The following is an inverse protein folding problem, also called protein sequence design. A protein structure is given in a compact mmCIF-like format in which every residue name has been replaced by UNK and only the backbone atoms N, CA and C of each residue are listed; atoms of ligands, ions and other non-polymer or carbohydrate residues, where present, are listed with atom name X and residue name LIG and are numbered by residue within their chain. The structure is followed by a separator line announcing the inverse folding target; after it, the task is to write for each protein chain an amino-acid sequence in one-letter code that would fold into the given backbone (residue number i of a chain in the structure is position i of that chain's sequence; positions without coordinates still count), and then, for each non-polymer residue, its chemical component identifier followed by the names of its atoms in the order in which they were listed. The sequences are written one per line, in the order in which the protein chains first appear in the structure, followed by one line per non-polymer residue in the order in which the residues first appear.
data_IF_462898415620
#
_entry.id   IF_462898415620
#
_cell.length_a   1.000
_cell.length_b   1.000
_cell.length_c   1.000
_cell.angle_alpha   90.00
_cell.angle_beta   90.00
_cell.angle_gamma   90.00
#
_symmetry.space_group_name_H-M   'P 1'
#
loop_
_entity.id
_entity.type
_entity.pdbx_description
1 polymer ?
#
# COMPACT_ATOMS: atom_id res chain seq x y z
N UNK A 1 11.76 22.83 -14.59
CA UNK A 1 11.17 21.70 -15.71
C UNK A 1 10.91 20.65 -15.21
N UNK A 2 11.00 19.89 -14.38
CA UNK A 2 10.61 18.27 -14.20
C UNK A 2 9.83 18.59 -12.80
N UNK A 3 9.95 19.34 -12.28
CA UNK A 3 9.11 20.10 -10.89
C UNK A 3 7.91 20.36 -11.50
N UNK A 4 8.04 21.36 -12.36
CA UNK A 4 6.76 22.25 -12.86
C UNK A 4 5.99 20.93 -13.91
N UNK A 5 6.64 19.66 -14.64
CA UNK A 5 5.70 18.74 -15.20
C UNK A 5 4.83 17.80 -14.07
N UNK A 6 5.98 17.58 -13.18
CA UNK A 6 5.25 17.00 -12.05
C UNK A 6 3.84 17.64 -11.22
N UNK A 7 4.03 19.02 -10.75
CA UNK A 7 3.08 19.77 -10.48
C UNK A 7 2.08 19.52 -11.28
N UNK A 8 2.11 19.77 -13.06
CA UNK A 8 1.13 19.90 -13.97
C UNK A 8 0.43 18.34 -14.01
N UNK A 9 1.17 17.30 -13.87
CA UNK A 9 0.46 15.93 -14.01
C UNK A 9 -0.12 15.67 -12.50
N UNK A 10 0.50 15.86 -11.86
CA UNK A 10 -0.16 15.87 -9.99
C UNK A 10 -1.44 16.88 -9.78
N UNK A 11 -2.01 17.88 -10.86
CA UNK A 11 -3.01 18.62 -10.83
C UNK A 11 -3.70 18.19 -11.85
N UNK A 12 -3.20 17.74 -13.03
CA UNK A 12 -4.66 17.45 -13.91
C UNK A 12 -4.70 16.48 -14.18
N UNK A 13 -4.09 15.18 -13.83
CA UNK A 13 -4.19 13.61 -13.54
C UNK A 13 -5.84 13.68 -12.42
N UNK A 14 -5.71 14.12 -11.61
CA UNK A 14 -6.82 14.27 -10.24
C UNK A 14 -7.84 14.88 -10.77
N UNK A 15 -8.14 16.16 -11.25
CA UNK A 15 -9.30 16.85 -11.93
C UNK A 15 -10.05 16.04 -12.91
N UNK A 16 -8.73 15.81 -13.96
CA UNK A 16 -9.60 15.00 -15.29
C UNK A 16 -9.91 13.52 -14.70
N UNK A 17 -9.32 12.69 -13.78
CA UNK A 17 -9.86 11.15 -13.22
C UNK A 17 -11.02 11.19 -12.35
N UNK A 18 -10.84 12.04 -12.07
CA UNK A 18 -11.91 12.60 -10.75
C UNK A 18 -12.62 13.63 -10.37
N UNK A 19 -13.22 14.13 -11.47
CA UNK A 19 -13.88 15.24 -11.58
C UNK A 19 -14.49 16.06 -10.24
N UNK A 20 -13.42 16.13 -9.41
CA UNK A 20 -13.48 16.36 -7.91
C UNK A 20 -12.24 17.07 -7.07
N UNK A 21 -12.41 18.49 -7.12
CA UNK A 21 -10.93 18.78 -6.18
C UNK A 21 -10.96 18.33 -5.09
N UNK A 22 -9.52 17.75 -4.67
CA UNK A 22 -9.00 16.91 -3.60
C UNK A 22 -7.27 17.96 -3.01
N UNK A 23 -7.15 19.07 -1.98
CA UNK A 23 -6.36 19.11 -1.88
C UNK A 23 -5.24 17.37 -1.78
N UNK A 24 -5.33 17.17 -0.94
CA UNK A 24 -4.69 16.13 -0.45
C UNK A 24 -4.43 15.03 -1.76
N UNK A 25 -5.30 14.83 -2.35
CA UNK A 25 -5.09 13.33 -3.91
C UNK A 25 -4.28 14.53 -4.45
N UNK A 26 -4.74 15.83 -4.43
CA UNK A 26 -3.77 16.65 -5.82
C UNK A 26 -2.35 16.89 -5.46
N UNK A 27 -1.51 16.49 -3.66
CA UNK A 27 -0.75 16.65 -3.63
C UNK A 27 -0.03 15.53 -3.70
N UNK A 28 -0.67 14.36 -3.11
CA UNK A 28 0.40 13.17 -3.16
C UNK A 28 0.37 12.88 -4.95
N UNK A 29 -1.01 13.30 -5.96
CA UNK A 29 -0.21 13.36 -6.88
C UNK A 29 0.56 14.10 -7.59
N UNK A 30 0.89 15.06 -7.01
CA UNK A 30 1.89 15.74 -7.56
C UNK A 30 3.53 15.56 -7.02
N UNK A 31 3.45 15.02 -5.78
CA UNK A 31 4.86 14.13 -5.02
C UNK A 31 4.89 13.10 -5.61
N UNK A 32 3.82 12.09 -5.89
CA UNK A 32 4.35 10.83 -6.55
C UNK A 32 4.76 10.97 -7.90
N UNK A 33 3.99 11.95 -8.67
CA UNK A 33 4.67 12.24 -10.54
C UNK A 33 5.65 12.88 -10.33
N UNK A 34 6.34 13.90 -9.21
CA UNK A 34 7.62 14.47 -9.40
C UNK A 34 8.57 13.43 -8.95
N UNK A 35 8.60 12.46 -7.89
CA UNK A 35 9.69 11.37 -7.81
C UNK A 35 9.93 10.37 -8.78
N UNK A 36 8.98 9.97 -9.20
CA UNK A 36 8.52 9.59 -10.73
C UNK A 36 9.28 10.25 -11.90
N UNK A 37 9.33 11.42 -12.23
CA UNK A 37 10.16 12.15 -13.24
C UNK A 37 11.30 12.52 -12.64
N UNK A 38 11.54 12.44 -11.27
CA UNK A 38 12.96 13.00 -10.97
C UNK A 38 13.85 11.52 -10.64
N UNK A 39 12.94 10.07 -10.91
CA UNK A 39 13.77 8.80 -11.01
C UNK A 39 14.30 8.86 -12.36
N UNK A 40 13.65 9.05 -13.57
CA UNK A 40 13.71 9.23 -14.95
C UNK A 40 14.68 9.89 -15.46
N UNK A 41 14.67 11.40 -15.01
CA UNK A 41 15.60 12.27 -15.29
C UNK A 41 17.27 11.87 -14.50
N UNK A 42 17.32 11.45 -13.48
CA UNK A 42 18.50 11.01 -12.70
C UNK A 42 19.26 9.92 -13.79
N UNK A 43 18.21 8.73 -14.00
CA UNK A 43 18.79 7.56 -14.86
C UNK A 43 19.23 8.04 -16.29
N UNK A 44 18.08 8.87 -16.72
CA UNK A 44 18.43 9.25 -17.87
C UNK A 44 20.11 10.19 -18.23
N UNK A 45 20.07 11.18 -17.03
CA UNK A 45 21.19 11.97 -17.20
C UNK A 45 22.33 10.92 -16.89
N UNK A 46 22.55 9.74 -16.36
CA UNK A 46 23.12 8.76 -15.65
C UNK A 46 23.74 8.02 -17.17
N UNK A 47 22.79 7.68 -18.04
CA UNK A 47 22.89 6.89 -19.12
C UNK A 47 23.67 7.61 -20.42
N UNK A 48 23.37 8.79 -19.92
CA UNK A 48 23.32 10.25 -21.20
C UNK A 48 24.84 9.93 -21.82
N UNK A 49 25.30 9.98 -21.78
CA UNK A 49 26.64 9.49 -22.21
C UNK A 49 27.06 8.48 -22.71
N UNK A 50 26.78 7.53 -23.02
CA UNK A 50 26.91 5.82 -23.43
C UNK A 50 26.18 5.77 -24.83
N UNK A 51 27.19 4.69 -25.15
CA UNK A 51 26.87 4.50 -27.38
C UNK A 51 25.36 4.04 -27.09
N UNK A 52 24.96 2.96 -25.82
CA UNK A 52 23.45 2.50 -26.09
C UNK A 52 22.72 2.67 -24.70
N UNK A 53 21.81 2.57 -24.82
CA UNK A 53 20.52 2.87 -23.53
C UNK A 53 21.20 2.26 -22.37
N UNK A 54 21.19 0.74 -23.60
CA UNK A 54 21.08 -1.31 -22.87
C UNK A 54 22.36 -1.10 -22.07
N UNK A 55 23.39 -0.37 -22.22
CA UNK A 55 24.87 -0.96 -21.89
C UNK A 55 24.74 0.56 -20.87
N UNK A 56 24.42 2.13 -20.56
CA UNK A 56 23.86 2.59 -19.71
C UNK A 56 23.37 2.10 -18.41
N UNK A 57 22.27 1.07 -18.91
CA UNK A 57 21.20 0.50 -17.31
C UNK A 57 22.53 -0.31 -17.09
N UNK A 58 22.69 -1.60 -17.41
CA UNK A 58 23.55 -2.74 -17.24
C UNK A 58 24.59 -2.10 -16.44
N UNK A 59 25.23 -0.35 -16.71
CA UNK A 59 26.74 -0.12 -15.87
C UNK A 59 25.51 0.45 -14.38
N UNK A 60 24.75 0.75 -14.36
CA UNK A 60 24.50 1.32 -12.86
C UNK A 60 24.39 0.11 -11.76
N UNK A 61 24.45 0.51 -10.72
CA UNK A 61 25.44 -0.24 -9.38
C UNK A 61 23.67 -0.74 -8.95
N UNK A 62 24.14 -1.82 -8.36
CA UNK A 62 23.19 -2.73 -7.56
C UNK A 62 22.43 -1.46 -6.41
N UNK A 63 23.08 -0.77 -5.82
CA UNK A 63 22.92 0.26 -4.98
C UNK A 63 22.24 1.12 -5.31
N UNK A 64 22.59 1.54 -6.51
CA UNK A 64 21.89 2.57 -7.35
C UNK A 64 20.33 2.07 -7.52
N UNK A 65 20.52 0.99 -8.42
CA UNK A 65 18.77 0.33 -8.54
C UNK A 65 18.14 0.15 -7.54
N UNK A 66 18.37 -0.24 -5.98
CA UNK A 66 17.90 -0.31 -4.79
C UNK A 66 17.08 0.65 -4.58
N UNK A 67 18.47 2.13 -4.73
CA UNK A 67 17.96 3.64 -3.93
C UNK A 67 16.77 4.06 -4.90
N UNK A 68 16.52 3.52 -6.55
CA UNK A 68 15.67 4.03 -6.94
C UNK A 68 14.19 3.39 -6.93
N UNK A 69 14.40 1.99 -6.69
CA UNK A 69 12.80 1.05 -6.73
C UNK A 69 12.65 1.45 -5.35
N UNK A 70 13.58 1.81 -4.29
CA UNK A 70 12.53 2.25 -2.92
C UNK A 70 12.33 3.38 -2.86
N UNK A 71 12.62 4.57 -3.51
CA UNK A 71 11.92 5.82 -4.17
C UNK A 71 10.78 5.55 -4.72
N UNK A 72 10.86 4.91 -5.81
CA UNK A 72 9.50 4.39 -6.70
C UNK A 72 8.34 3.83 -5.51
N UNK A 73 8.88 2.86 -4.80
CA UNK A 73 7.90 2.74 -3.67
C UNK A 73 7.46 3.57 -2.71
N UNK A 74 8.00 4.75 -2.56
CA UNK A 74 7.38 6.15 -1.77
C UNK A 74 6.49 6.56 -2.71
N UNK A 75 6.84 6.52 -3.76
CA UNK A 75 5.91 7.39 -5.23
C UNK A 75 4.23 6.64 -4.88
N UNK A 76 4.37 5.54 -4.96
CA UNK A 76 3.62 4.50 -5.23
C UNK A 76 2.55 4.39 -4.13
N UNK A 77 3.14 4.53 -3.09
CA UNK A 77 2.82 4.33 -1.21
C UNK A 77 1.81 5.76 -1.59
N UNK A 78 2.60 7.17 -1.44
CA UNK A 78 1.69 8.36 -1.39
C UNK A 78 1.15 8.73 -2.54
N UNK A 79 0.64 7.64 -3.56
CA UNK A 79 -0.29 8.06 -4.32
C UNK A 79 -1.81 7.47 -3.51
N UNK A 80 -1.23 6.13 -3.73
CA UNK A 80 -2.11 5.07 -2.21
C UNK A 80 -3.30 6.05 -1.31
N UNK A 81 -1.84 6.71 -0.29
CA UNK A 81 -2.57 7.28 0.61
C UNK A 81 -3.28 8.74 0.35
N UNK A 82 -3.21 9.44 -0.90
CA UNK A 82 -3.84 10.50 -1.37
C UNK A 82 -4.85 10.10 -1.90
N UNK A 83 -5.26 9.60 -2.50
CA UNK A 83 -6.59 8.89 -3.12
C UNK A 83 -7.63 8.02 -2.01
N UNK A 84 -7.34 7.14 -1.13
CA UNK A 84 -8.10 6.33 -0.40
C UNK A 84 -8.04 7.59 0.65
N UNK A 85 -7.51 8.19 0.82
CA UNK A 85 -7.92 8.80 2.18
C UNK A 85 -9.40 10.00 1.66
N UNK A 86 -9.10 10.69 0.59
CA UNK A 86 -10.25 11.51 0.03
C UNK A 86 -11.12 10.73 -0.60
N UNK A 87 -11.07 9.47 -1.29
CA UNK A 87 -12.11 9.04 -2.45
C UNK A 87 -12.58 7.56 -1.66
N UNK A 88 -12.51 7.50 -0.18
CA UNK A 88 -12.76 6.61 0.63
C UNK A 88 -14.60 6.61 0.67
N UNK A 89 -15.37 6.03 0.34
CA UNK A 89 -16.79 5.97 0.68
C UNK A 89 -17.26 5.11 2.00
N UNK A 90 -17.93 5.55 2.83
CA UNK A 90 -18.63 4.59 3.80
C UNK A 90 -19.91 5.10 4.00
N UNK A 91 -20.64 3.52 4.58
CA UNK A 91 -22.20 4.13 4.68
C UNK A 91 -22.41 2.68 5.75
N UNK A 92 -22.89 3.11 6.92
CA UNK A 92 -23.42 2.55 8.05
C UNK A 92 -25.22 2.10 7.62
N UNK A 93 -25.76 0.80 7.52
CA UNK A 93 -27.02 0.53 7.42
C UNK A 93 -27.79 -0.73 8.28
N UNK A 94 -28.77 -0.19 8.47
CA UNK A 94 -29.48 -2.00 9.27
C UNK A 94 -30.40 -2.28 7.99
N UNK A 95 -30.01 -3.74 8.16
CA UNK A 95 -30.75 -4.79 6.54
C UNK A 95 -31.44 -5.80 6.97
N UNK A 96 -32.46 -5.98 6.86
CA UNK A 96 -33.32 -7.22 7.05
C UNK A 96 -32.86 -8.45 5.51
N UNK A 97 -32.63 -9.22 6.04
CA UNK A 97 -32.36 -10.40 4.35
C UNK A 97 -33.22 -10.37 3.42
N UNK A 98 -32.64 -10.53 2.30
CA UNK A 98 -33.59 -9.81 0.66
C UNK A 98 -33.28 -8.30 0.55
N UNK A 99 -32.90 -7.70 2.05
CA UNK A 99 -32.31 -6.69 1.19
C UNK A 99 -31.17 -5.84 0.81
N UNK A 100 -31.18 -4.66 -0.16
CA UNK A 100 -29.80 -4.00 -0.56
C UNK A 100 -29.51 -2.74 -0.21
N UNK A 101 -28.34 -2.26 -0.12
CA UNK A 101 -28.13 -0.55 0.04
C UNK A 101 -27.28 -0.46 -1.09
N UNK A 102 -27.12 0.51 -1.86
CA UNK A 102 -26.06 1.26 -3.29
C UNK A 102 -25.17 1.97 -2.50
N UNK A 103 -23.93 1.90 -2.79
CA UNK A 103 -22.73 2.95 -2.28
C UNK A 103 -21.75 3.12 -3.81
N UNK A 104 -21.92 4.37 -4.09
CA UNK A 104 -21.33 4.43 -5.44
C UNK A 104 -21.77 3.14 -6.68
N UNK A 105 -21.03 2.90 -7.51
CA UNK A 105 -21.57 1.95 -8.28
C UNK A 105 -21.48 0.30 -8.11
N UNK A 106 -21.92 0.30 -6.56
CA UNK A 106 -21.74 -1.20 -6.25
C UNK A 106 -23.28 -1.38 -4.96
N UNK A 107 -24.22 -2.32 -5.37
CA UNK A 107 -24.75 -2.63 -4.58
C UNK A 107 -24.28 -4.20 -3.58
N UNK A 108 -25.03 -4.12 -2.30
CA UNK A 108 -24.50 -5.07 -1.56
C UNK A 108 -26.37 -5.61 -0.67
N UNK A 109 -26.35 -6.69 -1.06
CA UNK A 109 -27.73 -7.26 -0.93
C UNK A 109 -27.24 -8.15 0.86
N UNK A 110 -27.93 -7.97 1.85
CA UNK A 110 -27.78 -9.11 2.77
C UNK A 110 -28.90 -10.62 2.72
N UNK A 111 -28.03 -11.69 2.19
CA UNK A 111 -29.04 -12.74 2.13
C UNK A 111 -29.69 -13.41 3.21
N UNK A 112 -28.55 -13.28 4.64
CA UNK A 112 -28.85 -13.58 5.71
C UNK A 112 -27.84 -14.02 6.56
N UNK A 113 -27.97 -14.31 7.91
CA UNK A 113 -26.67 -14.81 8.49
C UNK A 113 -27.44 -15.88 9.20
N UNK A 114 -26.22 -16.87 9.50
CA UNK A 114 -25.87 -18.01 9.90
C UNK A 114 -25.03 -18.07 11.67
N UNK A 115 -25.39 -18.79 12.45
CA UNK A 115 -24.83 -19.21 13.60
C UNK A 115 -22.67 -19.78 13.19
N UNK A 116 -22.24 -19.67 13.37
CA UNK A 116 -20.80 -20.02 13.04
C UNK A 116 -20.50 -20.53 14.57
N UNK A 117 -19.57 -21.62 14.09
CA UNK A 117 -18.68 -22.06 15.72
C UNK A 117 -17.20 -22.24 15.33
N UNK A 118 -15.72 -22.08 15.86
CA UNK A 118 -15.25 -22.24 15.38
C UNK A 118 -14.23 -22.48 16.91
N UNK A 119 -12.65 -22.72 16.60
CA UNK A 119 -11.85 -23.42 17.77
C UNK A 119 -12.08 -23.20 19.26
N UNK A 120 -12.11 -21.80 19.07
CA UNK A 120 -12.14 -20.90 20.36
C UNK A 120 -13.26 -19.50 20.55
N UNK A 121 -14.18 -19.30 19.57
CA UNK A 121 -14.92 -18.32 19.68
C UNK A 121 -16.72 -19.11 18.96
N UNK A 122 -17.50 -18.71 19.56
CA UNK A 122 -18.94 -18.83 18.79
C UNK A 122 -19.30 -17.44 18.04
N UNK A 123 -19.93 -17.55 17.12
CA UNK A 123 -20.58 -16.31 16.42
C UNK A 123 -21.55 -16.48 15.40
N UNK A 124 -21.56 -15.27 14.33
CA UNK A 124 -22.80 -15.08 13.17
C UNK A 124 -21.65 -14.54 12.15
N UNK A 125 -21.98 -15.58 10.77
CA UNK A 125 -21.76 -15.24 9.45
C UNK A 125 -22.90 -14.50 8.88
N UNK A 126 -22.70 -13.14 8.14
CA UNK A 126 -23.43 -12.57 7.51
C UNK A 126 -23.03 -12.70 5.72
N UNK A 127 -23.94 -13.03 5.06
CA UNK A 127 -24.14 -13.43 3.56
C UNK A 127 -24.52 -12.23 3.12
N UNK A 128 -23.37 -11.34 1.90
CA UNK A 128 -23.51 -10.40 1.55
C UNK A 128 -22.76 -10.69 -0.06
N UNK A 129 -24.49 -10.72 -1.20
CA UNK A 129 -24.33 -10.47 -2.30
C UNK A 129 -23.28 -9.18 -2.83
N UNK A 130 -22.15 -9.03 -3.63
CA UNK A 130 -22.13 -7.81 -4.24
C UNK A 130 -21.93 -7.83 -5.44
N UNK A 131 -23.05 -6.75 -6.32
CA UNK A 131 -23.09 -6.74 -7.61
C UNK A 131 -22.71 -5.07 -7.64
N UNK A 132 -21.74 -5.03 -9.41
CA UNK A 132 -21.31 -4.02 -9.82
C UNK A 132 -22.00 -3.59 -11.11
N UNK A 133 -22.87 -3.04 -11.29
CA UNK A 133 -24.04 -2.26 -12.68
C UNK A 133 -24.78 -3.83 -12.82
N UNK A 134 -25.34 -4.17 -12.14
CA UNK A 134 -25.79 -5.46 -11.91
C UNK A 134 -25.35 -6.91 -11.96
N UNK A 135 -24.09 -7.30 -11.93
CA UNK A 135 -23.65 -8.17 -12.58
C UNK A 135 -23.07 -8.61 -11.36
N UNK A 136 -23.10 -9.59 -10.74
CA UNK A 136 -22.57 -10.40 -9.58
C UNK A 136 -21.14 -10.74 -9.59
N UNK A 137 -20.54 -9.81 -8.49
CA UNK A 137 -19.29 -9.80 -8.73
C UNK A 137 -18.19 -10.62 -7.71
N UNK A 138 -18.92 -10.56 -6.52
CA UNK A 138 -18.37 -11.51 -5.15
C UNK A 138 -20.11 -11.92 -4.21
N UNK A 139 -19.33 -12.61 -3.28
CA UNK A 139 -20.09 -12.84 -2.09
C UNK A 139 -19.12 -12.84 -0.72
N UNK A 140 -19.80 -11.93 0.14
CA UNK A 140 -18.82 -11.76 1.24
C UNK A 140 -19.22 -12.42 2.66
N UNK A 141 -18.44 -12.65 3.18
CA UNK A 141 -18.51 -13.22 4.63
C UNK A 141 -18.35 -12.93 6.12
N UNK A 142 -18.76 -11.81 6.23
CA UNK A 142 -18.44 -11.03 7.43
C UNK A 142 -18.71 -11.92 8.80
N UNK A 143 -18.26 -11.55 9.48
CA UNK A 143 -18.58 -12.43 10.78
C UNK A 143 -18.42 -11.41 11.98
N UNK A 144 -19.44 -11.61 13.20
CA UNK A 144 -19.23 -10.93 14.97
C UNK A 144 -19.05 -12.23 15.81
N UNK A 145 -17.37 -12.53 15.99
CA UNK A 145 -17.47 -13.36 16.96
C UNK A 145 -17.40 -13.11 18.73
N UNK A 146 -17.50 -13.82 19.52
CA UNK A 146 -17.01 -13.87 20.94
C UNK A 146 -15.63 -14.60 21.54
N UNK A 147 -14.97 -14.37 21.49
CA UNK A 147 -13.62 -15.05 22.10
C UNK A 147 -14.38 -16.58 23.37
N UNK A 148 -14.63 -17.24 23.28
CA UNK A 148 -14.37 -18.45 24.03
C UNK A 148 -13.66 -17.74 25.93
N UNK A 149 -12.75 -17.62 25.45
CA UNK A 149 -11.75 -17.24 26.94
C UNK A 149 -11.82 -15.92 27.47
N UNK A 150 -12.33 -15.10 26.56
CA UNK A 150 -12.00 -13.80 26.77
C UNK A 150 -13.99 -13.09 26.89
N UNK A 151 -14.92 -13.93 26.57
CA UNK A 151 -15.93 -13.04 26.46
C UNK A 151 -15.82 -11.40 25.37
N UNK A 152 -15.25 -11.16 24.81
CA UNK A 152 -15.27 -9.95 24.57
C UNK A 152 -15.68 -10.25 22.81
N UNK A 153 -16.53 -9.61 22.36
CA UNK A 153 -17.29 -9.59 20.81
C UNK A 153 -16.21 -8.77 19.99
N UNK A 154 -15.33 -9.46 18.69
CA UNK A 154 -14.68 -8.88 17.73
C UNK A 154 -15.65 -9.11 16.70
N UNK A 155 -15.18 -8.54 15.33
CA UNK A 155 -15.86 -8.40 14.05
C UNK A 155 -15.03 -8.83 12.88
N UNK A 156 -15.14 -9.92 12.17
CA UNK A 156 -14.55 -10.09 11.28
C UNK A 156 -14.93 -9.58 10.25
N UNK A 157 -13.75 -8.61 9.42
CA UNK A 157 -14.12 -7.84 8.48
C UNK A 157 -14.52 -8.95 7.00
N UNK A 158 -14.90 -8.78 6.30
CA UNK A 158 -14.96 -9.38 4.99
C UNK A 158 -14.27 -8.35 3.57
N UNK A 159 -13.33 -8.77 3.39
CA UNK A 159 -12.82 -7.99 2.42
C UNK A 159 -12.65 -8.49 0.78
N UNK A 160 -13.28 -8.00 -0.01
CA UNK A 160 -12.95 -8.31 -1.35
C UNK A 160 -11.68 -7.24 -1.70
N UNK A 161 -10.61 -7.59 -2.07
CA UNK A 161 -9.14 -6.81 -2.57
C UNK A 161 -8.89 -6.60 -3.60
N UNK A 162 -9.24 -5.55 -4.82
CA UNK A 162 -9.29 -5.04 -6.04
C UNK A 162 -7.87 -4.92 -6.21
N UNK A 163 -7.23 -4.53 -7.11
CA UNK A 163 -6.16 -3.82 -7.98
C UNK A 163 -6.11 -2.54 -7.80
N UNK A 164 -7.66 -1.70 -8.03
CA UNK A 164 -8.25 -0.12 -8.37
C UNK A 164 -8.77 0.10 -7.16
N UNK A 165 -9.18 -0.80 -6.29
CA UNK A 165 -10.63 -0.38 -5.14
C UNK A 165 -10.23 -1.79 -4.29
N UNK A 166 -10.87 -1.57 -2.73
CA UNK A 166 -11.19 -2.85 -1.85
C UNK A 166 -12.49 -2.31 -1.01
N UNK A 167 -13.03 -3.81 -1.13
CA UNK A 167 -14.44 -2.97 -0.56
C UNK A 167 -14.42 -4.02 1.05
N UNK A 168 -14.96 -3.16 1.93
CA UNK A 168 -14.73 -3.94 3.26
C UNK A 168 -16.85 -4.15 3.57
N UNK A 169 -16.77 -4.94 4.66
CA UNK A 169 -17.86 -4.97 5.41
C UNK A 169 -17.82 -5.41 6.57
N UNK A 170 -18.62 -4.73 7.55
CA UNK A 170 -18.55 -5.25 9.03
C UNK A 170 -19.79 -5.12 9.21
N UNK A 171 -20.07 -6.32 10.32
CA UNK A 171 -20.90 -7.02 10.71
C UNK A 171 -21.40 -6.48 12.44
N UNK A 172 -22.49 -5.80 12.57
CA UNK A 172 -21.91 -5.22 13.80
C UNK A 172 -23.21 -6.53 14.37
N UNK A 173 -24.26 -5.39 15.41
CA UNK A 173 -24.94 -5.72 16.33
C UNK A 173 -26.22 -6.52 15.09
N UNK A 174 -26.87 -7.57 15.58
CA UNK A 174 -28.37 -8.12 15.32
C UNK A 174 -29.17 -7.00 16.19
N UNK A 175 -30.57 -6.42 15.12
CA UNK A 175 -31.81 -5.55 16.07
C UNK A 175 -32.87 -6.51 15.64
N UNK A 176 -34.44 -6.24 16.00
CA UNK A 176 -35.37 -6.27 16.30
C UNK A 176 -35.81 -7.37 14.57
N UNK A 177 -36.59 -7.61 14.25
CA UNK A 177 -36.74 -8.96 13.20
C UNK A 177 -35.73 -9.52 12.79
N UNK A 178 -34.32 -9.77 12.98
CA UNK A 178 -33.54 -10.17 12.18
C UNK A 178 -32.38 -9.48 11.28
N UNK A 179 -32.64 -7.77 11.56
CA UNK A 179 -31.93 -6.94 10.90
C UNK A 179 -30.76 -6.72 11.54
N UNK A 180 -29.52 -6.08 10.25
CA UNK A 180 -28.28 -6.62 11.61
C UNK A 180 -27.30 -5.36 10.73
N UNK A 181 -27.27 -4.44 11.92
CA UNK A 181 -26.57 -3.23 11.73
C UNK A 181 -24.62 -3.64 10.73
N UNK A 182 -24.34 -3.04 9.99
CA UNK A 182 -23.36 -3.51 9.06
C UNK A 182 -22.60 -1.79 8.83
N UNK A 183 -21.58 -1.69 8.27
CA UNK A 183 -20.60 -0.66 7.81
C UNK A 183 -20.20 -1.53 6.40
N UNK A 184 -20.05 -0.43 5.54
CA UNK A 184 -19.52 -1.16 4.17
C UNK A 184 -18.77 0.01 3.84
N UNK A 185 -17.64 -0.40 2.90
CA UNK A 185 -16.98 0.59 3.08
C UNK A 185 -16.33 0.40 1.43
N UNK A 186 -16.18 1.35 0.47
CA UNK A 186 -15.39 1.37 -0.87
C UNK A 186 -14.27 2.29 -1.01
N UNK A 187 -12.78 1.48 -0.90
CA UNK A 187 -11.65 1.83 -0.44
C UNK A 187 -11.00 1.62 -1.86
N UNK A 188 -10.35 2.99 -2.91
CA UNK A 188 -9.71 2.94 -4.17
C UNK A 188 -8.27 3.07 -3.14
N UNK A 189 -7.40 2.28 -4.01
CA UNK A 189 -5.94 2.13 -4.13
C UNK A 189 -5.34 1.43 -2.76
N UNK A 190 -6.21 1.28 -1.75
CA UNK A 190 -5.57 0.26 -0.38
C UNK A 190 -4.25 -0.33 -1.00
N UNK A 191 -4.33 -1.06 -1.78
CA UNK A 191 -3.13 -2.34 -2.14
C UNK A 191 -2.33 -1.26 -2.45
N UNK A 192 -2.66 -0.34 -2.69
CA UNK A 192 -1.25 0.17 -3.67
C UNK A 192 0.16 1.24 -2.40
N UNK A 193 -0.47 1.17 -1.17
CA UNK A 193 -0.17 1.64 0.10
C UNK A 193 0.82 0.79 0.89
N UNK A 194 0.41 -0.84 0.29
CA UNK A 194 1.25 -2.10 0.86
C UNK A 194 2.28 -2.14 -0.44
N UNK A 195 1.74 -2.35 -1.37
CA UNK A 195 2.82 -2.17 -2.99
C UNK A 195 4.03 -1.04 -2.32
N UNK A 196 3.96 0.01 -2.01
CA UNK A 196 4.60 1.23 -2.12
C UNK A 196 5.68 0.13 -0.61
N UNK A 197 4.90 0.28 0.12
CA UNK A 197 5.79 -0.79 1.39
C UNK A 197 7.37 -2.32 1.10
N UNK A 198 6.66 -2.60 0.19
CA UNK A 198 7.23 -3.86 -0.88
C UNK A 198 8.54 -3.25 -2.02
N UNK A 199 8.03 -2.26 -2.48
CA UNK A 199 9.08 -2.04 -3.00
C UNK A 199 10.11 -1.20 -2.49
N UNK A 200 9.80 -0.59 -1.41
CA UNK A 200 11.11 0.40 -0.23
C UNK A 200 11.42 -0.87 0.34
N UNK A 201 11.29 -1.98 0.88
CA UNK A 201 11.53 -3.08 1.73
C UNK A 201 12.68 -3.97 0.07
N UNK A 202 12.22 -4.55 -0.47
CA UNK A 202 13.08 -4.42 -1.90
C UNK A 202 14.00 -3.69 -2.34
N UNK A 203 13.76 -2.42 -2.67
CA UNK A 203 15.03 -1.80 -2.81
C UNK A 203 16.04 -1.45 -1.49
N UNK A 204 15.94 -1.46 -0.39
CA UNK A 204 16.79 -1.56 0.60
C UNK A 204 17.37 -2.46 0.36
N UNK A 205 16.55 -3.93 0.43
CA UNK A 205 17.34 -5.12 0.46
C UNK A 205 18.31 -5.37 -0.92
N UNK A 206 18.19 -4.75 -2.38
CA UNK A 206 18.87 -5.05 -2.99
C UNK A 206 20.29 -3.62 -2.70
N UNK A 207 19.81 -2.45 -2.11
CA UNK A 207 20.98 -1.52 -1.56
C UNK A 207 22.09 -1.89 -1.12
N UNK A 208 21.29 -2.77 0.22
CA UNK A 208 22.51 -3.32 1.04
C UNK A 208 23.08 -4.40 0.46
N UNK A 209 22.38 -5.61 -0.69
CA UNK A 209 23.15 -6.52 -1.30
C UNK A 209 24.39 -6.11 -2.20
N UNK A 210 25.15 -4.88 -1.99
CA UNK A 210 25.65 -4.48 -2.86
C UNK A 210 27.27 -4.61 -2.09
N UNK A 211 28.13 -5.47 -3.16
CA UNK A 211 29.69 -5.82 -2.79
C UNK A 211 30.30 -4.44 -2.08
N UNK A 212 29.46 -3.29 -2.27
CA UNK A 212 30.02 -2.48 -2.16
C UNK A 212 30.31 -1.65 -0.43
N UNK A 213 29.05 -2.22 0.04
CA UNK A 213 28.50 -2.24 1.47
C UNK A 213 29.25 -3.33 2.02
N UNK A 214 29.41 -4.62 1.46
CA UNK A 214 30.07 -5.58 2.20
C UNK A 214 31.77 -5.14 2.53
N UNK A 215 32.11 -4.31 1.49
CA UNK A 215 33.58 -4.11 1.51
C UNK A 215 33.97 -3.08 2.79
N UNK A 216 33.07 -2.04 2.67
CA UNK A 216 33.22 -1.00 3.44
C UNK A 216 32.86 -1.55 5.41
N UNK A 217 32.02 -3.00 5.95
CA UNK A 217 32.25 -3.90 6.91
C UNK A 217 33.72 -4.32 7.15
N UNK A 218 33.77 -4.67 5.81
CA UNK A 218 35.33 -5.50 6.23
C UNK A 218 36.39 -4.48 6.42
N UNK A 219 36.35 -2.93 6.01
CA UNK A 219 37.23 -2.19 6.38
C UNK A 219 36.95 -1.34 7.98
N UNK A 220 35.97 -1.49 8.09
CA UNK A 220 36.26 -0.99 9.88
C UNK A 220 36.36 -2.28 10.91
N UNK A 221 36.46 -3.85 10.60
CA UNK A 221 37.00 -4.58 11.34
C UNK A 221 38.46 -4.95 10.92
N UNK A 222 39.35 -4.36 10.47
CA UNK A 222 40.48 -4.31 10.45
C UNK A 222 41.56 -3.56 11.53
N UNK A 223 41.92 -4.23 12.53
CA UNK A 223 42.15 -3.42 13.40
C UNK A 223 43.39 -2.08 12.80
N UNK A 224 43.42 -1.08 13.61
CA UNK A 224 44.48 -0.39 12.90
C UNK A 224 45.72 -0.69 13.61
N UNK A 225 46.75 -0.77 11.95
CA UNK A 225 47.87 -1.17 13.11
C UNK A 225 48.30 -0.71 13.83
N UNK A 226 49.22 -0.51 15.07
CA UNK A 226 49.56 0.26 15.77
C UNK A 226 50.89 0.35 14.98
N UNK A 227 51.33 2.28 15.09
CA UNK A 227 52.87 2.53 14.33
C UNK A 227 53.39 1.87 15.11
N UNK A 228 54.87 0.85 14.92
CA UNK A 228 55.43 0.45 15.33
C UNK A 228 56.55 1.45 16.19
N UNK A 229 56.53 1.01 17.58
CA UNK A 229 57.41 1.83 18.45
C UNK A 229 58.96 2.13 18.23
N UNK A 230 59.53 2.97 17.66
CA UNK A 230 60.70 2.78 16.86
C UNK A 230 61.83 2.44 18.34
N UNK A 231 62.64 1.12 17.68
CA UNK A 231 63.37 0.73 18.92
C UNK A 231 64.39 1.93 19.08
N UNK A 232 65.38 2.26 20.44
CA UNK A 232 66.24 3.00 20.75
C UNK A 232 67.16 2.31 20.32
N UNK A 233 68.02 3.30 19.37
CA UNK A 233 69.85 3.08 19.18
C UNK A 233 70.87 3.32 20.18
N UNK A 234 71.01 2.07 20.26
CA UNK A 234 72.32 2.35 21.31
C UNK A 234 72.83 2.70 20.81
N UNK A 235 73.60 3.71 21.57
CA UNK A 235 75.34 4.63 20.81
C UNK A 235 76.08 3.89 21.56
N UNK A 236 77.54 3.31 21.10
CA UNK A 236 78.28 2.85 21.04
C UNK A 236 79.84 4.14 21.48
#
# INVERSE_FOLDING_TARGET
KVAIAGILIGVLLPLIILLRFSLAATLAAAFGAWIVLSIVKDISNKIANKETKWQGLRSLSVSYCGMQVAHFGVAVMFVGIGLTSYFSSEKSVLLQPGQSVELETYSFTFNGSAPVTGPNYIGDEAQITVRKNGEDIQVLHPQRRVYLASGTPSTEMAIDAGFLRDLFVTLGEEKEAGAWSMTIYVKPFVRWVWLGAIFMALGGMLAAGDKRYRRLGQRRTTPLEEPAAGKPQLAS
#
